data_IF_101345089690
#
_entry.id   IF_101345089690
#
_cell.length_a   1.000
_cell.length_b   1.000
_cell.length_c   1.000
_cell.angle_alpha   90.00
_cell.angle_beta   90.00
_cell.angle_gamma   90.00
#
_symmetry.space_group_name_H-M   'P 1'
#
loop_
_entity.id
_entity.type
_entity.pdbx_description
1 polymer ?
#
# COMPACT_ATOMS: atom_id res chain seq x y z
N UNK A 1 3.02 10.62 -25.28
CA UNK A 1 3.21 11.43 -24.73
C UNK A 1 2.26 11.39 -22.99
N UNK A 2 2.28 10.74 -22.72
CA UNK A 2 1.62 10.14 -20.96
C UNK A 2 2.30 9.08 -20.23
N UNK A 3 3.61 9.03 -20.50
CA UNK A 3 4.49 8.41 -19.32
C UNK A 3 5.35 9.44 -18.13
N UNK A 4 5.33 10.50 -18.49
CA UNK A 4 5.84 11.25 -17.31
C UNK A 4 5.57 11.83 -16.17
N UNK A 5 4.30 12.04 -16.31
CA UNK A 5 3.53 12.20 -14.80
C UNK A 5 3.77 10.81 -13.99
N UNK A 6 4.16 10.04 -13.79
CA UNK A 6 4.40 8.76 -13.11
C UNK A 6 6.14 8.67 -12.85
N UNK A 7 6.44 9.34 -13.74
CA UNK A 7 8.41 8.33 -13.07
C UNK A 7 8.60 9.88 -12.25
N UNK A 8 9.73 9.35 -11.73
CA UNK A 8 10.62 10.21 -10.64
C UNK A 8 12.05 9.93 -11.02
N UNK A 9 12.34 11.43 -11.53
CA UNK A 9 13.46 11.39 -12.00
C UNK A 9 14.82 12.46 -11.27
N UNK A 10 14.36 12.66 -10.49
CA UNK A 10 15.27 13.90 -9.11
C UNK A 10 15.04 12.85 -8.44
N UNK A 11 16.63 13.25 -7.65
CA UNK A 11 16.73 12.37 -6.53
C UNK A 11 16.98 13.30 -5.26
N UNK A 12 16.43 13.03 -4.39
CA UNK A 12 16.88 13.49 -2.71
C UNK A 12 14.99 13.76 -2.31
N UNK A 13 14.56 13.23 -2.85
CA UNK A 13 12.63 13.14 -2.52
C UNK A 13 12.01 12.21 -1.84
N UNK A 14 11.12 12.94 -1.13
CA UNK A 14 10.02 12.12 -0.68
C UNK A 14 8.61 12.07 -1.21
N UNK A 15 7.96 10.94 -1.46
CA UNK A 15 6.84 10.39 -2.47
C UNK A 15 6.03 10.38 -1.21
N UNK A 16 4.78 10.61 -1.24
CA UNK A 16 3.83 10.03 -0.13
C UNK A 16 2.98 9.23 -1.39
N UNK A 17 2.58 8.06 -1.34
CA UNK A 17 1.98 7.31 -2.53
C UNK A 17 0.37 7.25 -2.29
N UNK A 18 -0.40 7.40 -3.25
CA UNK A 18 -1.71 7.18 -3.17
C UNK A 18 -2.09 5.84 -2.52
N UNK A 19 -3.11 5.61 -1.48
CA UNK A 19 -3.77 4.38 -0.86
C UNK A 19 -4.49 3.56 -1.84
N UNK A 20 -4.89 3.81 -2.87
CA UNK A 20 -5.58 3.08 -4.01
C UNK A 20 -5.56 4.29 -5.25
N UNK A 21 -5.51 3.95 -6.72
CA UNK A 21 -6.22 4.15 -8.02
C UNK A 21 -4.65 4.39 -8.60
N UNK A 22 -4.93 5.45 -9.36
CA UNK A 22 -3.79 5.34 -10.18
C UNK A 22 -2.16 5.85 -10.09
N UNK A 23 -2.70 6.50 -8.71
CA UNK A 23 -1.24 7.02 -8.07
C UNK A 23 -0.79 6.38 -6.93
N UNK A 24 -0.97 5.52 -7.02
CA UNK A 24 -0.58 4.36 -5.67
C UNK A 24 0.43 3.20 -6.21
N UNK A 25 0.96 4.07 -7.62
CA UNK A 25 2.12 3.10 -8.39
C UNK A 25 2.95 4.08 -9.21
N UNK A 26 4.42 4.14 -9.37
CA UNK A 26 5.06 4.91 -10.03
C UNK A 26 6.58 4.13 -10.67
N UNK A 27 7.03 4.77 -10.88
CA UNK A 27 8.88 4.32 -11.37
C UNK A 27 9.51 5.41 -10.78
N UNK A 28 10.59 4.89 -10.84
CA UNK A 28 11.77 5.61 -9.95
C UNK A 28 12.61 5.33 -11.15
N UNK A 29 13.78 6.53 -11.54
CA UNK A 29 14.71 6.57 -12.73
C UNK A 29 16.48 7.04 -12.15
N UNK A 30 17.08 6.12 -11.76
CA UNK A 30 18.78 7.04 -12.28
C UNK A 30 18.26 8.56 -12.73
N UNK A 31 19.02 9.67 -12.51
CA UNK A 31 19.19 10.86 -13.34
C UNK A 31 20.48 9.75 -15.01
N UNK A 32 19.54 10.38 -15.93
CA UNK A 32 20.31 9.94 -16.88
C UNK A 32 20.13 8.58 -17.36
N UNK A 33 19.27 7.53 -16.78
CA UNK A 33 18.42 6.57 -17.40
C UNK A 33 17.78 6.42 -18.68
N UNK A 34 17.70 5.38 -19.49
CA UNK A 34 18.83 4.57 -19.36
C UNK A 34 20.33 5.15 -20.25
N UNK A 35 20.77 6.14 -20.24
CA UNK A 35 21.98 6.30 -20.37
C UNK A 35 23.21 6.17 -19.76
N UNK A 36 24.20 7.37 -19.67
CA UNK A 36 25.27 7.36 -18.27
C UNK A 36 24.39 7.69 -17.21
N UNK A 37 25.08 7.00 -15.93
CA UNK A 37 25.02 7.37 -14.61
C UNK A 37 25.62 8.58 -14.47
N UNK A 38 25.90 9.58 -13.45
CA UNK A 38 26.88 10.05 -12.77
C UNK A 38 27.29 9.54 -11.42
N UNK A 39 28.49 9.87 -11.28
CA UNK A 39 29.22 8.96 -10.04
C UNK A 39 29.61 10.73 -9.16
N UNK A 40 29.63 10.10 -8.22
CA UNK A 40 30.10 11.11 -7.12
C UNK A 40 29.08 11.52 -6.59
N UNK A 41 27.60 11.36 -6.89
CA UNK A 41 26.27 11.48 -6.18
C UNK A 41 25.96 10.71 -5.54
N UNK A 42 25.08 10.85 -4.38
CA UNK A 42 24.32 9.82 -3.55
C UNK A 42 23.00 10.61 -4.23
N UNK A 43 21.98 9.76 -5.02
CA UNK A 43 20.17 9.72 -5.37
C UNK A 43 19.29 8.94 -4.31
N UNK A 44 19.08 9.80 -3.43
CA UNK A 44 17.94 8.83 -2.88
C UNK A 44 16.40 9.12 -2.61
N UNK A 45 15.37 8.10 -2.57
CA UNK A 45 14.36 8.50 -2.55
C UNK A 45 13.84 7.92 -1.28
N UNK A 46 12.89 8.48 -0.78
CA UNK A 46 12.14 8.39 0.49
C UNK A 46 9.99 7.47 0.28
N UNK A 47 9.95 6.21 -0.10
CA UNK A 47 8.65 6.48 -0.59
C UNK A 47 8.04 6.20 0.88
N UNK A 48 6.42 6.76 0.88
CA UNK A 48 5.97 6.88 2.36
C UNK A 48 4.21 6.02 1.97
N UNK A 49 4.23 5.30 2.05
CA UNK A 49 2.37 4.54 2.34
C UNK A 49 1.44 5.23 3.47
N UNK A 50 0.20 5.32 3.51
CA UNK A 50 -0.68 5.00 4.97
C UNK A 50 0.27 3.99 5.68
N UNK A 51 -0.13 3.90 7.31
CA UNK A 51 0.20 3.54 8.05
C UNK A 51 -0.12 2.31 7.97
N UNK A 52 -1.17 1.63 7.13
CA UNK A 52 -1.61 0.04 7.48
C UNK A 52 -1.42 -0.58 6.23
N UNK A 53 -0.46 0.43 5.26
CA UNK A 53 -0.14 0.03 3.74
C UNK A 53 1.35 -0.53 3.94
N UNK A 54 1.50 -1.48 2.62
CA UNK A 54 3.34 -1.59 2.84
C UNK A 54 3.46 -1.47 1.36
N UNK A 55 4.95 -1.50 0.90
CA UNK A 55 5.40 -0.57 -0.64
C UNK A 55 6.10 -2.17 -1.40
N UNK A 56 5.31 -2.47 -2.32
CA UNK A 56 6.41 -3.57 -3.47
C UNK A 56 7.00 -2.78 -3.93
N UNK A 57 8.43 -3.03 -4.10
CA UNK A 57 9.54 -2.28 -4.74
C UNK A 57 9.56 -3.26 -5.48
N UNK A 58 9.84 -3.10 -6.73
CA UNK A 58 10.24 -3.75 -8.20
C UNK A 58 11.65 -3.46 -9.08
N UNK A 59 12.83 -3.90 -9.01
CA UNK A 59 13.62 -3.52 -9.80
C UNK A 59 13.36 -4.20 -10.67
N UNK A 60 13.88 -3.23 -11.57
CA UNK A 60 13.28 -3.58 -13.59
C UNK A 60 14.17 -3.41 -14.29
N UNK A 61 15.54 -2.87 -13.80
CA UNK A 61 16.84 -2.59 -14.74
C UNK A 61 17.84 -1.98 -13.12
N UNK A 62 18.98 -3.12 -13.08
CA UNK A 62 20.06 -2.65 -12.19
C UNK A 62 21.43 -2.72 -13.30
N UNK A 63 21.89 -1.22 -13.57
CA UNK A 63 23.11 -1.01 -14.40
C UNK A 63 24.23 -0.18 -14.02
N UNK A 64 24.81 -0.66 -12.64
CA UNK A 64 25.68 -0.07 -12.22
C UNK A 64 27.24 -0.39 -12.33
N UNK A 65 27.99 0.50 -12.30
CA UNK A 65 29.29 -0.57 -12.14
C UNK A 65 29.42 -1.50 -11.25
N UNK A 66 29.91 -2.92 -11.99
CA UNK A 66 29.91 -3.98 -10.68
C UNK A 66 31.59 -3.59 -10.30
N UNK A 67 32.31 -5.20 -9.85
CA UNK A 67 33.59 -5.34 -9.13
C UNK A 67 34.45 -5.21 -10.66
N UNK A 68 35.18 -4.22 -10.17
CA UNK A 68 36.28 -4.30 -11.27
C UNK A 68 37.48 -5.59 -10.92
N UNK A 69 38.41 -5.93 -11.62
CA UNK A 69 39.23 -6.97 -11.77
C UNK A 69 39.49 -7.03 -10.66
N UNK A 70 40.47 -5.66 -10.22
CA UNK A 70 41.54 -5.90 -8.96
C UNK A 70 40.78 -5.06 -7.80
N UNK A 71 39.23 -5.28 -7.87
CA UNK A 71 38.43 -5.11 -6.43
C UNK A 71 37.85 -6.24 -5.62
N UNK A 72 37.60 -6.14 -4.47
CA UNK A 72 36.84 -7.19 -3.82
C UNK A 72 35.22 -7.22 -3.76
N UNK A 73 34.73 -5.44 -3.42
CA UNK A 73 33.88 -5.25 -3.26
C UNK A 73 32.77 -4.09 -4.64
N UNK A 74 31.46 -4.01 -4.15
CA UNK A 74 31.16 -2.94 -4.88
C UNK A 74 31.26 -1.17 -4.72
N UNK A 75 31.55 -0.58 -5.67
CA UNK A 75 32.26 0.79 -5.52
C UNK A 75 30.70 1.62 -5.34
N UNK A 76 30.03 1.40 -6.86
CA UNK A 76 28.43 2.01 -6.71
C UNK A 76 28.09 1.13 -6.70
N UNK A 77 26.86 1.49 -5.73
CA UNK A 77 25.45 0.64 -4.99
C UNK A 77 23.84 1.26 -5.27
N UNK A 78 22.98 0.06 -5.64
CA UNK A 78 21.20 0.33 -4.96
C UNK A 78 21.22 -0.03 -3.75
N UNK A 79 20.90 0.10 -2.81
CA UNK A 79 20.42 -0.14 -1.44
C UNK A 79 18.88 0.11 -1.27
N UNK A 80 17.95 -1.09 -0.54
CA UNK A 80 16.66 -0.18 -0.16
C UNK A 80 17.07 -0.76 1.24
N UNK A 81 15.98 0.03 1.97
CA UNK A 81 16.05 -0.19 3.07
C UNK A 81 14.82 0.28 3.99
N UNK A 82 14.27 -0.74 4.78
CA UNK A 82 13.08 -0.43 5.76
C UNK A 82 13.19 1.19 6.23
N UNK A 83 11.88 1.89 6.87
CA UNK A 83 12.62 3.19 7.43
C UNK A 83 12.81 2.94 9.03
N UNK A 84 12.99 2.00 9.08
CA UNK A 84 13.95 1.90 10.66
C UNK A 84 15.12 1.23 10.55
N UNK A 85 16.16 0.94 9.22
CA UNK A 85 17.21 0.75 9.26
C UNK A 85 17.41 -0.38 8.68
N UNK A 86 16.22 -1.49 8.85
CA UNK A 86 16.77 -2.90 8.22
C UNK A 86 16.69 -3.18 6.76
N UNK A 87 18.32 -3.43 6.24
CA UNK A 87 18.11 -2.96 4.56
C UNK A 87 17.77 -5.06 3.80
N UNK A 88 16.77 -4.67 2.97
CA UNK A 88 15.99 -5.39 1.82
C UNK A 88 16.79 -5.61 0.81
N UNK A 89 17.74 -4.72 0.36
CA UNK A 89 18.54 -4.82 -0.63
C UNK A 89 20.41 -4.60 -0.41
N UNK A 90 20.83 -4.95 -0.63
CA UNK A 90 22.58 -3.95 -1.20
C UNK A 90 23.15 -5.05 -2.11
N UNK A 91 23.22 -3.83 -3.74
CA UNK A 91 23.59 -4.75 -5.04
C UNK A 91 24.24 -3.55 -5.89
N UNK A 92 25.12 -4.11 -6.91
CA UNK A 92 25.59 -3.10 -7.95
C UNK A 92 25.93 -4.03 -9.02
N UNK A 93 25.01 -5.23 -9.15
CA UNK A 93 24.94 -6.25 -10.29
C UNK A 93 23.60 -7.05 -10.49
N UNK A 94 23.67 -6.90 -11.86
CA UNK A 94 21.99 -7.40 -12.51
C UNK A 94 22.04 -8.90 -11.02
N UNK A 95 20.85 -8.65 -10.62
CA UNK A 95 19.97 -9.07 -9.65
C UNK A 95 19.50 -10.42 -10.89
N UNK A 96 18.89 -11.22 -10.53
CA UNK A 96 17.74 -11.94 -11.04
C UNK A 96 16.38 -11.00 -11.61
N UNK A 97 16.42 -10.15 -12.20
CA UNK A 97 15.12 -9.08 -12.00
C UNK A 97 14.44 -9.99 -13.39
N UNK A 98 13.18 -9.53 -13.02
CA UNK A 98 12.46 -8.42 -11.90
C UNK A 98 12.86 -8.94 -10.87
N UNK A 99 13.21 -8.29 -9.47
CA UNK A 99 13.03 -8.95 -8.17
C UNK A 99 12.27 -7.89 -7.28
N UNK A 100 11.40 -8.68 -6.86
CA UNK A 100 10.19 -7.89 -5.99
C UNK A 100 10.86 -7.97 -4.50
N UNK A 101 10.77 -7.14 -3.70
CA UNK A 101 10.81 -6.91 -2.56
C UNK A 101 9.67 -6.09 -1.72
N UNK A 102 8.94 -6.74 -1.05
CA UNK A 102 7.87 -5.77 -0.19
C UNK A 102 8.48 -5.50 1.10
N UNK A 103 7.75 -4.82 1.77
CA UNK A 103 8.71 -3.82 3.23
C UNK A 103 7.33 -4.33 4.24
N UNK A 104 8.03 -3.81 5.30
CA UNK A 104 7.13 -4.45 6.67
C UNK A 104 7.26 -3.18 7.10
N UNK A 105 7.55 -1.93 7.12
CA UNK A 105 6.91 -0.67 7.61
C UNK A 105 6.58 -0.04 6.27
N UNK A 106 6.14 0.86 6.99
CA UNK A 106 4.84 1.82 5.85
C UNK A 106 6.06 2.74 5.09
N UNK A 107 6.97 2.68 5.25
CA UNK A 107 7.86 3.77 4.36
C UNK A 107 9.15 2.77 4.20
N UNK A 108 9.60 3.16 3.20
CA UNK A 108 11.11 2.45 2.06
C UNK A 108 12.26 3.65 1.77
N UNK A 109 13.22 3.60 1.90
CA UNK A 109 14.14 4.22 1.62
C UNK A 109 15.16 4.02 0.71
N UNK A 110 15.27 4.35 -0.63
CA UNK A 110 15.79 3.78 -1.45
C UNK A 110 17.82 4.30 -2.08
N UNK A 111 18.41 4.41 -2.02
CA UNK A 111 19.68 4.82 -2.31
C UNK A 111 20.38 4.46 -3.17
N UNK A 112 20.80 4.58 -4.11
CA UNK A 112 22.21 4.98 -5.29
C UNK A 112 23.23 5.66 -4.69
N UNK A 113 24.22 4.97 -4.02
CA UNK A 113 25.62 5.35 -3.77
C UNK A 113 26.38 5.24 -4.55
N UNK A 114 26.90 6.16 -5.49
CA UNK A 114 27.83 6.32 -6.52
C UNK A 114 29.08 6.76 -6.25
N UNK A 115 29.90 6.26 -5.82
CA UNK A 115 31.06 6.76 -5.33
C UNK A 115 32.34 6.79 -6.47
N UNK A 116 32.03 5.92 -7.80
CA UNK A 116 32.81 6.40 -8.42
C UNK A 116 33.01 7.68 -9.03
N UNK A 117 33.98 8.06 -9.83
CA UNK A 117 33.95 9.46 -10.23
C UNK A 117 33.81 9.65 -11.87
N UNK A 118 32.94 10.44 -12.42
CA UNK A 118 32.14 10.96 -13.30
C UNK A 118 31.16 10.23 -14.03
N UNK A 119 31.41 10.30 -15.29
CA UNK A 119 30.02 10.04 -15.87
C UNK A 119 29.77 8.61 -16.52
N UNK A 120 29.65 7.20 -16.12
CA UNK A 120 29.71 5.77 -16.36
C UNK A 120 28.72 5.48 -17.42
N UNK A 121 29.65 4.63 -18.48
CA UNK A 121 28.22 4.43 -19.43
C UNK A 121 27.97 3.03 -19.22
N UNK A 122 26.89 3.37 -18.30
CA UNK A 122 25.77 2.28 -17.83
C UNK A 122 24.19 2.53 -17.78
N UNK A 123 23.85 1.78 -17.85
CA UNK A 123 21.87 2.64 -17.75
C UNK A 123 21.30 3.02 -16.67
N UNK A 124 22.03 2.95 -15.27
CA UNK A 124 21.90 3.19 -14.42
C UNK A 124 20.94 2.55 -13.76
N UNK A 125 19.60 2.89 -13.13
CA UNK A 125 18.73 1.78 -12.42
C UNK A 125 17.11 2.25 -12.55
N UNK A 126 16.11 1.28 -12.92
CA UNK A 126 14.75 1.28 -13.41
C UNK A 126 14.02 0.92 -11.75
N UNK A 127 13.28 1.41 -11.35
CA UNK A 127 12.46 0.64 -10.53
C UNK A 127 11.06 0.92 -10.31
N UNK A 128 10.13 -0.23 -10.32
CA UNK A 128 8.40 0.22 -10.19
C UNK A 128 8.14 0.01 -8.60
N UNK A 129 7.59 0.81 -8.37
CA UNK A 129 6.56 0.89 -7.01
C UNK A 129 5.60 1.20 -6.75
N UNK A 130 4.76 0.02 -6.20
CA UNK A 130 3.09 0.41 -5.40
C UNK A 130 3.04 0.27 -4.60
N UNK A 131 1.82 0.65 -3.79
CA UNK A 131 1.60 0.76 -2.08
C UNK A 131 0.47 -0.35 -2.73
N UNK A 132 0.36 -1.77 -1.33
CA UNK A 132 -0.04 -2.75 -1.23
C UNK A 132 -0.84 -2.62 -0.10
N UNK A 133 -1.89 -3.66 0.31
CA UNK A 133 -2.72 -4.02 0.96
C UNK A 133 -3.60 -2.39 1.10
N UNK A 134 -5.20 -2.77 1.81
CA UNK A 134 -6.17 -1.70 1.63
C UNK A 134 -6.27 -1.23 2.92
N UNK A 135 -6.31 0.11 3.17
CA UNK A 135 -6.22 0.72 4.56
C UNK A 135 -7.79 0.35 4.62
N UNK A 136 -7.68 0.55 6.17
CA UNK A 136 -8.68 0.13 6.86
C UNK A 136 -10.26 1.18 7.01
N UNK A 137 -11.21 0.61 6.26
CA UNK A 137 -12.75 1.90 6.35
C UNK A 137 -12.94 2.22 7.61
N UNK A 138 -13.39 3.22 7.99
CA UNK A 138 -14.20 3.37 9.74
C UNK A 138 -15.10 2.36 9.59
N UNK A 139 -15.36 2.06 11.10
CA UNK A 139 -16.68 1.37 11.73
C UNK A 139 -17.54 2.55 11.43
N UNK A 140 -18.92 1.40 10.80
CA UNK A 140 -19.84 2.65 10.91
C UNK A 140 -20.54 3.07 12.11
N UNK A 141 -21.76 3.33 12.16
CA UNK A 141 -22.48 4.31 13.43
C UNK A 141 -23.18 2.90 13.97
N UNK A 142 -23.50 2.66 15.50
CA UNK A 142 -23.44 1.76 15.79
C UNK A 142 -23.26 -0.09 15.37
N UNK A 143 -21.21 -0.11 15.14
CA UNK A 143 -21.06 -0.94 14.77
C UNK A 143 -19.44 -0.99 14.97
N UNK A 144 -18.91 -2.01 14.80
CA UNK A 144 -17.42 -1.58 15.17
C UNK A 144 -16.57 -2.80 14.30
N UNK A 145 -15.03 -2.58 14.16
CA UNK A 145 -13.91 -3.63 13.34
C UNK A 145 -14.00 -4.48 14.18
N UNK A 146 -14.33 -5.70 13.85
CA UNK A 146 -14.01 -6.83 14.56
C UNK A 146 -12.84 -7.53 14.58
N UNK A 147 -11.80 -7.72 13.51
CA UNK A 147 -10.37 -7.64 12.65
C UNK A 147 -10.29 -7.21 11.83
N UNK A 148 -8.78 -6.67 11.24
CA UNK A 148 -8.20 -6.86 9.88
C UNK A 148 -7.17 -7.44 9.78
N UNK A 149 -6.69 -8.00 8.40
CA UNK A 149 -5.50 -8.05 7.87
C UNK A 149 -5.26 -7.87 6.52
N UNK A 150 -4.37 -8.41 5.91
CA UNK A 150 -4.17 -7.41 4.74
C UNK A 150 -5.45 -7.87 3.25
N UNK A 151 -5.66 -9.02 3.93
CA UNK A 151 -6.92 -9.14 2.54
C UNK A 151 -7.94 -9.03 3.07
N UNK A 152 -8.55 -9.02 4.27
CA UNK A 152 -9.64 -9.32 4.74
C UNK A 152 -9.81 -8.55 5.56
N UNK A 153 -11.42 -7.59 6.22
CA UNK A 153 -11.69 -6.83 6.82
C UNK A 153 -13.15 -7.40 7.43
N UNK A 154 -13.55 -8.17 9.21
CA UNK A 154 -14.42 -8.31 9.69
C UNK A 154 -15.47 -7.04 10.66
N UNK A 155 -16.30 -6.62 9.90
CA UNK A 155 -17.17 -5.53 10.48
C UNK A 155 -18.27 -6.49 11.07
N UNK A 156 -19.09 -5.34 12.39
CA UNK A 156 -20.27 -6.10 13.14
C UNK A 156 -20.63 -4.67 13.76
N UNK A 157 -22.32 -4.81 13.60
CA UNK A 157 -23.10 -3.81 14.14
C UNK A 157 -23.36 -4.48 15.57
N UNK A 158 -23.89 -3.50 16.67
CA UNK A 158 -24.07 -3.68 17.97
C UNK A 158 -25.53 -4.23 17.97
N UNK A 159 -25.51 -4.87 19.04
CA UNK A 159 -26.67 -5.48 19.65
C UNK A 159 -28.07 -4.79 18.89
N UNK A 160 -28.80 -5.87 18.65
CA UNK A 160 -30.37 -4.76 17.82
C UNK A 160 -30.11 -4.10 16.43
N UNK A 161 -28.91 -4.16 15.78
CA UNK A 161 -28.86 -3.52 14.73
C UNK A 161 -28.09 -4.53 13.52
N UNK A 162 -28.49 -4.05 12.56
CA UNK A 162 -27.91 -4.42 11.57
C UNK A 162 -27.39 -3.68 10.08
N UNK A 163 -26.73 -4.12 8.83
CA UNK A 163 -26.33 -2.87 7.69
C UNK A 163 -27.51 -2.36 7.35
N UNK A 164 -27.75 -1.59 6.94
CA UNK A 164 -28.73 -0.77 5.90
C UNK A 164 -29.50 -1.57 4.39
N UNK A 165 -28.60 -2.05 4.36
CA UNK A 165 -28.42 -2.57 2.54
C UNK A 165 -28.25 -4.35 2.80
N UNK A 166 -27.70 -4.71 3.56
CA UNK A 166 -28.01 -6.56 3.54
C UNK A 166 -28.45 -6.73 4.80
N UNK A 167 -29.34 -5.75 5.83
CA UNK A 167 -29.56 -6.57 6.81
C UNK A 167 -29.53 -7.76 7.86
N UNK A 168 -27.96 -8.14 7.55
CA UNK A 168 -27.22 -8.64 8.47
C UNK A 168 -26.05 -8.24 9.62
N UNK A 169 -26.18 -8.69 10.50
CA UNK A 169 -24.93 -8.00 11.74
C UNK A 169 -23.81 -8.10 11.41
N UNK A 170 -23.17 -8.71 10.95
CA UNK A 170 -21.65 -8.94 10.13
C UNK A 170 -21.60 -8.72 8.55
N UNK A 171 -20.42 -8.06 8.50
CA UNK A 171 -19.82 -8.04 7.25
C UNK A 171 -18.05 -8.30 6.88
N UNK A 172 -18.31 -9.05 6.14
CA UNK A 172 -17.20 -9.55 5.81
C UNK A 172 -16.42 -9.08 3.91
N UNK A 173 -15.41 -7.96 4.19
CA UNK A 173 -14.77 -7.19 3.14
C UNK A 173 -13.70 -7.79 2.78
N UNK A 174 -13.11 -8.25 1.40
CA UNK A 174 -11.88 -8.43 0.32
C UNK A 174 -11.17 -7.28 0.21
N UNK A 175 -10.09 -8.01 0.05
CA UNK A 175 -8.87 -6.56 -0.53
C UNK A 175 -8.15 -7.30 -2.09
N UNK A 176 -8.66 -6.35 -2.85
CA UNK A 176 -8.35 -6.94 -4.17
C UNK A 176 -6.79 -5.92 -4.30
N UNK A 177 -6.09 -6.64 -5.41
CA UNK A 177 -4.62 -6.13 -5.65
C UNK A 177 -4.59 -4.67 -6.05
N UNK A 178 -5.84 -4.26 -6.35
CA UNK A 178 -5.58 -3.04 -7.10
C UNK A 178 -5.83 -1.67 -5.37
N UNK A 179 -5.98 -2.47 -4.43
CA UNK A 179 -5.98 -2.12 -2.99
C UNK A 179 -6.87 -1.56 -2.77
N UNK A 180 -8.54 -1.94 -3.16
CA UNK A 180 -9.61 -1.30 -3.09
C UNK A 180 -10.55 -2.88 -2.37
N UNK A 181 -11.48 -2.48 -1.46
CA UNK A 181 -12.52 -2.98 -1.07
C UNK A 181 -13.44 -3.55 -1.93
N UNK A 182 -13.86 -4.62 -2.01
CA UNK A 182 -14.89 -5.47 -2.42
C UNK A 182 -16.32 -4.77 -3.11
N UNK A 183 -16.30 -4.32 -1.28
CA UNK A 183 -17.67 -3.33 -0.76
C UNK A 183 -17.54 -2.38 0.45
N UNK A 184 -18.53 -1.77 0.69
CA UNK A 184 -18.19 -0.44 1.66
C UNK A 184 -18.97 -0.94 3.05
N UNK A 185 -18.72 -0.45 4.42
CA UNK A 185 -19.22 0.13 5.53
C UNK A 185 -20.75 0.69 5.28
N UNK A 186 -21.82 0.67 5.10
CA UNK A 186 -23.08 1.21 5.20
C UNK A 186 -23.15 1.72 6.66
N UNK A 187 -24.17 2.66 7.40
CA UNK A 187 -24.11 2.37 8.15
C UNK A 187 -25.80 1.54 8.80
N UNK A 188 -25.22 1.06 10.08
CA UNK A 188 -26.37 0.51 10.80
C UNK A 188 -27.66 0.72 11.22
N UNK A 189 -28.45 -0.18 11.50
CA UNK A 189 -29.71 0.46 11.71
C UNK A 189 -30.69 -0.40 12.48
N UNK A 190 -31.42 0.16 13.64
CA UNK A 190 -32.02 -0.54 14.33
C UNK A 190 -32.92 -1.65 13.42
N UNK A 191 -32.46 -3.02 14.22
CA UNK A 191 -33.83 -3.91 13.90
C UNK A 191 -35.44 -3.56 14.79
N UNK A 192 -35.71 -2.75 13.50
CA UNK A 192 -37.58 -2.81 14.03
C UNK A 192 -38.11 -3.95 13.71
N UNK A 193 -38.63 -4.58 14.59
CA UNK A 193 -39.70 -5.94 14.71
C UNK A 193 -40.83 -5.78 13.85
N UNK A 194 -40.17 -6.37 12.22
CA UNK A 194 -41.01 -7.06 11.38
C UNK A 194 -40.01 -8.17 10.17
N UNK A 195 -40.06 -8.99 9.99
CA UNK A 195 -39.41 -9.69 9.16
C UNK A 195 -37.98 -9.71 9.61
N UNK A 196 -37.27 -8.79 9.87
CA UNK A 196 -35.48 -8.21 9.22
C UNK A 196 -34.32 -8.72 10.17
N UNK A 197 -34.95 -9.33 11.41
CA UNK A 197 -33.91 -9.78 12.17
C UNK A 197 -34.39 -11.27 13.11
N UNK A 198 -33.24 -12.09 12.11
CA UNK A 198 -33.28 -13.73 12.22
C UNK A 198 -32.96 -13.88 13.82
N UNK A 199 -33.25 -14.06 14.99
CA UNK A 199 -32.39 -13.99 16.25
C UNK A 199 -32.69 -12.99 17.22
N UNK A 200 -34.30 -12.36 17.50
CA UNK A 200 -33.93 -11.97 19.06
C UNK A 200 -35.19 -12.39 19.50
N UNK A 201 -35.74 -13.15 21.05
CA UNK A 201 -36.74 -13.37 21.09
C UNK A 201 -37.13 -12.54 22.13
N UNK A 202 -37.56 -11.16 21.69
CA UNK A 202 -37.91 -10.38 22.18
C UNK A 202 -38.79 -9.44 21.79
N UNK A 203 -39.36 -9.92 20.61
CA UNK A 203 -40.80 -9.04 19.55
C UNK A 203 -41.93 -9.72 20.86
N UNK A 204 -42.17 -8.85 21.82
CA UNK A 204 -43.62 -8.78 22.48
C UNK A 204 -43.56 -7.31 23.38
N UNK A 205 -44.37 -6.18 23.12
CA UNK A 205 -45.15 -5.66 23.52
C UNK A 205 -44.83 -4.29 23.36
N UNK A 206 -45.05 -4.10 21.84
CA UNK A 206 -45.83 -2.34 21.65
C UNK A 206 -46.82 -3.01 20.26
N UNK A 207 -47.30 -3.42 20.73
CA UNK A 207 -49.05 -3.09 20.07
C UNK A 207 -50.16 -1.72 20.88
N UNK A 208 -49.28 -0.94 20.47
CA UNK A 208 -50.59 0.04 20.70
C UNK A 208 -52.13 -0.66 20.33
N UNK A 209 -52.73 -0.33 21.80
CA UNK A 209 -54.29 -0.35 21.54
C UNK A 209 -54.59 1.28 22.11
N UNK A 210 -54.20 1.72 20.78
CA UNK A 210 -54.86 2.92 20.89
C UNK A 210 -56.85 2.38 20.60
N UNK A 211 -57.51 1.96 21.91
CA UNK A 211 -58.99 1.96 21.81
C UNK A 211 -59.30 3.34 21.56
N UNK A 212 -59.81 3.48 20.93
CA UNK A 212 -60.52 4.97 20.89
C UNK A 212 -62.56 4.69 20.94
N UNK A 213 -62.85 4.98 22.31
CA UNK A 213 -64.48 5.77 22.25
C UNK A 213 -65.70 4.49 21.84
N UNK A 214 -66.22 3.71 22.47
CA UNK A 214 -67.47 4.18 22.03
C UNK A 214 -68.46 3.21 23.00
#
# INVERSE_FOLDING_TARGET
MLLDTLSIHYCNREVSIAASGPDSEGYIRSPGYPHFYIGEDECGWRLTVSPEQRIRVTLLDVSLRSIGPFEEECTDYVTVRESNGEPLLSSCDQVDLPLQLVSKTNAVDITIQARSQGAYPKRGVLIYYKSIDCVTLPAPSDGYLVYRNAHVAHYMCNVNHVFEDTRERARLLWCYDDNRWNDTVPSCVVCVCASDCELVSLCSFSRILHVRDL
#
